data_IF_437422624560
#
_entry.id   IF_437422624560
#
_cell.length_a   1.000
_cell.length_b   1.000
_cell.length_c   1.000
_cell.angle_alpha   90.00
_cell.angle_beta   90.00
_cell.angle_gamma   90.00
#
_symmetry.space_group_name_H-M   'P 1'
#
loop_
_entity.id
_entity.type
_entity.pdbx_description
1 polymer ?
#
# COMPACT_ATOMS: atom_id res chain seq x y z
N UNK A 1 -2.35 -22.48 -2.57
CA UNK A 1 -1.33 -21.84 -2.57
C UNK A 1 -1.33 -20.86 -3.65
N UNK A 2 -0.88 -19.61 -3.40
CA UNK A 2 -1.20 -18.80 -4.22
C UNK A 2 0.67 -18.95 -4.84
N UNK A 3 0.79 -18.74 -6.28
CA UNK A 3 1.71 -19.12 -6.73
C UNK A 3 2.93 -17.58 -6.83
N UNK A 4 2.38 -16.73 -5.81
CA UNK A 4 3.12 -15.53 -5.87
C UNK A 4 3.99 -15.28 -4.22
N UNK A 5 5.46 -15.15 -3.99
CA UNK A 5 6.13 -14.66 -2.57
C UNK A 5 5.16 -14.15 -1.71
N UNK A 6 5.16 -14.30 -0.41
CA UNK A 6 4.37 -13.12 0.62
C UNK A 6 4.91 -12.11 0.69
N UNK A 7 4.41 -10.56 0.88
CA UNK A 7 4.82 -9.53 0.90
C UNK A 7 6.20 -9.59 2.07
N UNK A 8 6.91 -8.78 2.30
CA UNK A 8 6.44 -7.20 1.23
C UNK A 8 7.64 -7.48 0.11
N UNK A 9 7.27 -8.96 -1.06
CA UNK A 9 7.87 -9.32 -2.43
C UNK A 9 6.82 -8.47 -2.76
N UNK A 10 7.09 -7.85 -4.06
CA UNK A 10 6.31 -6.94 -4.50
C UNK A 10 5.12 -7.27 -6.04
N UNK A 11 5.90 -9.04 -6.17
CA UNK A 11 5.38 -9.78 -7.25
C UNK A 11 3.79 -9.33 -7.48
N UNK A 12 3.20 -10.20 -6.51
CA UNK A 12 1.42 -10.19 -6.79
C UNK A 12 0.87 -8.43 -7.13
N UNK A 13 1.56 -7.28 -6.72
CA UNK A 13 1.31 -6.12 -7.09
C UNK A 13 1.41 -5.97 -8.53
N UNK A 14 3.20 -6.39 -9.35
CA UNK A 14 3.25 -6.34 -10.49
C UNK A 14 2.70 -7.16 -11.57
N UNK A 15 2.37 -8.43 -10.56
CA UNK A 15 0.88 -8.98 -11.86
C UNK A 15 0.05 -8.80 -11.68
N UNK A 16 -0.76 -7.88 -10.64
CA UNK A 16 -2.07 -7.01 -10.68
C UNK A 16 -1.88 -5.82 -11.85
N UNK A 17 -0.68 -4.86 -11.28
CA UNK A 17 -0.70 -3.73 -12.29
C UNK A 17 -0.80 -4.04 -14.05
N UNK A 18 0.32 -5.08 -14.38
CA UNK A 18 -0.10 -5.84 -15.42
C UNK A 18 -1.30 -6.55 -15.94
N UNK A 19 -2.40 -6.91 -15.35
CA UNK A 19 -3.40 -7.55 -15.48
C UNK A 19 -4.44 -6.36 -15.58
N UNK A 20 -4.33 -5.49 -14.92
CA UNK A 20 -5.15 -4.32 -15.27
C UNK A 20 -4.76 -2.88 -15.70
N UNK A 21 -3.94 -2.48 -16.39
CA UNK A 21 -3.22 -1.90 -16.94
C UNK A 21 -3.02 -0.77 -16.08
N UNK A 22 -2.45 -1.09 -14.30
CA UNK A 22 -2.54 0.12 -13.49
C UNK A 22 -0.97 0.71 -13.53
N UNK A 23 -0.97 1.86 -13.68
CA UNK A 23 0.25 2.80 -14.07
C UNK A 23 0.63 3.20 -12.55
N UNK A 24 1.76 2.25 -12.15
CA UNK A 24 2.18 2.20 -10.39
C UNK A 24 2.84 3.66 -10.30
N UNK A 25 2.72 4.47 -10.83
CA UNK A 25 3.58 6.37 -10.42
C UNK A 25 2.16 6.83 -9.91
N UNK A 26 1.06 6.48 -10.80
CA UNK A 26 -0.31 6.96 -10.00
C UNK A 26 -1.09 5.92 -9.19
N UNK A 27 -0.67 5.17 -8.67
CA UNK A 27 -1.26 4.07 -7.61
C UNK A 27 -0.69 4.18 -6.49
N UNK A 28 -2.23 3.78 -5.68
CA UNK A 28 -2.04 3.64 -3.99
C UNK A 28 -1.88 2.80 -3.61
N UNK A 29 -0.45 1.84 -2.12
CA UNK A 29 -1.30 0.38 -1.92
C UNK A 29 -1.27 0.59 -0.24
N UNK A 30 -2.87 0.46 0.08
CA UNK A 30 -3.49 0.76 0.98
C UNK A 30 -3.18 -0.64 2.06
N UNK A 31 -3.07 -0.48 3.53
CA UNK A 31 -2.91 -1.64 4.47
C UNK A 31 -2.42 -1.55 5.75
N UNK A 32 -2.64 -2.47 6.48
CA UNK A 32 -2.81 -2.15 7.83
C UNK A 32 -1.16 -2.79 8.71
N UNK A 33 -0.66 -2.93 7.66
CA UNK A 33 0.82 -3.78 8.00
C UNK A 33 2.07 -2.87 7.17
N UNK A 34 3.18 -2.70 8.02
CA UNK A 34 4.27 -2.13 7.60
C UNK A 34 4.81 -2.85 6.08
N UNK A 35 4.44 -4.36 5.93
CA UNK A 35 5.00 -4.83 4.83
C UNK A 35 3.89 -4.83 3.48
N UNK A 36 2.91 -4.34 3.80
CA UNK A 36 1.85 -3.79 2.40
C UNK A 36 2.82 -2.63 1.85
N UNK A 37 2.95 -1.74 2.88
CA UNK A 37 3.39 -0.17 2.63
C UNK A 37 4.65 -0.85 1.80
N UNK A 38 5.32 -1.30 2.18
CA UNK A 38 6.85 -1.76 1.63
C UNK A 38 6.93 -2.31 0.62
N UNK A 39 5.34 -3.37 0.58
CA UNK A 39 5.09 -4.18 -0.94
C UNK A 39 4.74 -3.13 -1.82
N UNK A 40 4.27 -1.97 -1.85
CA UNK A 40 3.80 -1.10 -2.49
C UNK A 40 4.99 0.37 -2.79
N UNK A 41 5.98 0.16 -2.12
CA UNK A 41 7.26 1.13 -2.65
C UNK A 41 8.13 -0.07 -3.50
N UNK A 42 8.03 -0.95 -3.12
CA UNK A 42 9.06 -2.39 -3.99
C UNK A 42 8.37 -2.29 -5.11
N UNK A 43 7.16 -2.72 -5.37
CA UNK A 43 6.33 -2.52 -7.36
C UNK A 43 6.68 -0.98 -7.59
N UNK A 44 7.01 0.31 -6.57
CA UNK A 44 7.07 1.32 -7.10
C UNK A 44 5.86 2.05 -7.51
N UNK A 45 4.89 1.79 -6.18
CA UNK A 45 3.71 2.75 -5.69
C UNK A 45 3.55 3.71 -4.50
N UNK A 46 3.31 4.55 -4.11
CA UNK A 46 2.64 5.05 -3.55
C UNK A 46 2.32 3.78 -1.87
N UNK A 47 2.24 4.54 -0.76
CA UNK A 47 2.29 3.45 0.34
C UNK A 47 1.43 4.10 1.62
N UNK A 48 0.01 3.96 1.72
CA UNK A 48 -1.03 4.52 3.01
C UNK A 48 -1.69 3.53 3.47
N UNK A 49 -0.83 3.81 5.27
CA UNK A 49 -1.28 2.73 6.33
C UNK A 49 -2.47 3.00 7.09
N UNK A 50 -2.99 1.75 7.15
CA UNK A 50 -4.41 1.95 7.64
C UNK A 50 -4.41 1.32 9.16
N UNK A 51 -4.41 2.30 10.20
CA UNK A 51 -4.08 2.55 11.65
C UNK A 51 -4.93 3.00 12.28
N UNK A 52 -6.48 2.16 12.33
CA UNK A 52 -7.93 2.45 13.34
C UNK A 52 -7.30 2.80 14.81
N UNK A 53 -6.46 1.55 15.24
CA UNK A 53 -6.10 1.39 16.57
C UNK A 53 -5.24 1.99 17.27
N UNK A 54 -4.10 3.01 16.23
CA UNK A 54 -2.93 3.29 16.82
C UNK A 54 -1.68 2.15 17.00
N UNK A 55 -1.83 1.57 17.01
CA UNK A 55 -1.05 -0.15 17.54
C UNK A 55 0.15 0.04 16.53
N UNK A 56 0.49 0.20 15.22
CA UNK A 56 1.42 0.01 14.03
C UNK A 56 2.19 0.93 14.71
N UNK A 57 3.39 0.26 14.92
CA UNK A 57 4.61 1.38 15.20
C UNK A 57 5.22 1.04 13.37
N UNK A 58 5.40 2.33 12.95
CA UNK A 58 5.86 2.76 11.20
C UNK A 58 7.45 2.76 11.60
N UNK A 59 7.59 1.21 10.45
CA UNK A 59 8.75 1.01 9.57
C UNK A 59 9.04 0.97 8.16
N UNK A 60 7.83 1.48 7.75
CA UNK A 60 7.35 1.61 6.33
C UNK A 60 7.28 2.73 5.26
N UNK A 61 7.35 3.72 6.41
CA UNK A 61 7.29 5.42 5.83
C UNK A 61 6.45 5.15 5.15
N UNK A 62 5.31 5.03 5.33
CA UNK A 62 3.93 5.29 4.20
C UNK A 62 3.78 7.13 4.12
N UNK A 63 3.01 7.47 2.95
CA UNK A 63 2.87 9.00 2.13
C UNK A 63 2.00 9.61 3.25
N UNK A 64 0.84 8.55 3.75
CA UNK A 64 -0.08 8.78 4.81
C UNK A 64 -0.51 7.36 5.53
N UNK A 65 0.07 7.93 6.95
CA UNK A 65 -1.20 6.80 7.74
C UNK A 65 -2.47 7.77 8.47
N UNK A 66 -3.66 6.71 8.24
CA UNK A 66 -4.66 7.31 8.28
C UNK A 66 -5.47 6.47 9.32
N UNK A 67 -6.10 6.81 10.31
CA UNK A 67 -7.47 6.07 11.03
C UNK A 67 -8.68 5.38 10.99
N UNK A 68 -9.29 6.36 9.42
CA UNK A 68 -10.66 6.01 8.72
C UNK A 68 -10.23 6.73 7.35
N UNK A 69 -11.20 6.12 6.48
CA UNK A 69 -11.31 6.23 5.15
C UNK A 69 -11.63 7.12 4.54
N UNK A 70 -12.06 8.09 5.70
CA UNK A 70 -12.58 9.34 5.01
C UNK A 70 -11.18 10.33 5.19
N UNK A 71 -10.49 10.30 6.19
CA UNK A 71 -9.17 11.15 6.14
C UNK A 71 -8.40 10.41 4.17
N UNK A 72 -7.62 9.33 4.23
CA UNK A 72 -7.60 8.86 2.80
C UNK A 72 -8.07 9.78 1.95
N UNK A 73 -10.01 9.74 1.70
CA UNK A 73 -10.26 10.14 0.75
C UNK A 73 -10.04 11.73 0.78
N UNK A 74 -9.90 12.66 2.08
CA UNK A 74 -9.90 14.35 2.13
C UNK A 74 -8.56 14.02 1.46
N UNK A 75 -7.05 13.18 1.79
CA UNK A 75 -6.14 13.54 1.62
C UNK A 75 -5.60 13.02 -0.23
N UNK A 76 -6.44 12.58 -0.96
CA UNK A 76 -6.27 12.09 -2.14
C UNK A 76 -7.39 13.07 -3.05
N UNK A 77 -8.33 13.86 -2.31
CA UNK A 77 -8.73 15.37 -2.80
C UNK A 77 -7.61 16.40 -2.61
N UNK A 78 -6.89 16.08 -2.31
CA UNK A 78 -6.07 18.04 -1.79
C UNK A 78 -4.84 18.34 -2.73
#
# INVERSE_FOLDING_TARGET
DDDYPRKPDPTSLLALCQQYAVDRQSALMIGDRNLDVQAGHRAGMAGALFDPEHLIVDESHPEIRVIRLAELLAWLQA
#
